data_IF_784424444795
#
_entry.id   IF_784424444795
#
_cell.length_a   1.000
_cell.length_b   1.000
_cell.length_c   1.000
_cell.angle_alpha   90.00
_cell.angle_beta   90.00
_cell.angle_gamma   90.00
#
_symmetry.space_group_name_H-M   'P 1'
#
loop_
_entity.id
_entity.type
_entity.pdbx_description
1 polymer ?
#
# COMPACT_ATOMS: atom_id res chain seq x y z
N UNK A 1 -5.37 18.76 -4.85
CA UNK A 1 -6.25 17.86 -4.41
C UNK A 1 -7.15 18.97 -3.59
N UNK A 2 -8.43 19.00 -3.32
CA UNK A 2 -9.18 18.75 -2.17
C UNK A 2 -9.36 17.47 -1.37
N UNK A 3 -9.88 17.54 -0.39
CA UNK A 3 -9.68 15.93 0.77
C UNK A 3 -10.23 14.75 0.18
N UNK A 4 -11.37 15.24 -0.13
CA UNK A 4 -11.99 14.03 -1.37
C UNK A 4 -11.50 13.54 -1.79
N UNK A 5 -10.71 13.98 -2.89
CA UNK A 5 -10.02 13.36 -3.96
C UNK A 5 -8.83 12.61 -3.54
N UNK A 6 -8.15 13.08 -1.80
CA UNK A 6 -7.07 12.17 -1.44
C UNK A 6 -7.68 10.92 -1.20
N UNK A 7 -9.03 10.74 -0.34
CA UNK A 7 -9.28 10.02 0.00
C UNK A 7 -9.60 8.84 -0.57
N UNK A 8 -10.41 9.09 -1.38
CA UNK A 8 -11.28 7.65 -2.88
C UNK A 8 -10.62 8.15 -4.26
N UNK A 9 -9.19 8.91 -4.61
CA UNK A 9 -9.29 8.96 -5.96
C UNK A 9 -7.27 7.83 -5.77
N UNK A 10 -7.09 6.98 -4.94
CA UNK A 10 -6.13 6.41 -4.83
C UNK A 10 -6.25 5.42 -5.69
N UNK A 11 -7.05 5.03 -7.15
CA UNK A 11 -6.81 3.86 -8.07
C UNK A 11 -7.21 4.40 -9.01
N UNK A 12 -6.46 4.55 -10.20
CA UNK A 12 -6.68 5.54 -11.55
C UNK A 12 -7.74 4.08 -12.42
N UNK A 13 -7.96 4.84 -14.21
CA UNK A 13 -8.65 4.06 -14.60
C UNK A 13 -6.96 2.97 -14.94
N UNK A 14 -7.07 1.78 -15.11
CA UNK A 14 -6.80 0.36 -16.24
C UNK A 14 -7.18 0.45 -17.32
N UNK A 15 -6.33 0.53 -18.04
CA UNK A 15 -6.81 0.32 -19.75
C UNK A 15 -5.62 -0.44 -20.01
N UNK A 16 -6.53 -2.04 -20.38
CA UNK A 16 -5.82 -2.83 -20.97
C UNK A 16 -6.23 -3.00 -22.51
N UNK A 17 -4.74 -3.68 -23.25
CA UNK A 17 -5.15 -2.93 -24.68
C UNK A 17 -4.66 -5.06 -25.35
N UNK A 18 -5.00 -5.86 -25.61
CA UNK A 18 -4.76 -7.03 -25.89
C UNK A 18 -4.48 -6.92 -27.22
N UNK A 19 -3.48 -7.87 -27.45
CA UNK A 19 -2.49 -8.36 -28.89
C UNK A 19 -3.45 -8.08 -29.89
N UNK A 20 -4.64 -9.04 -29.77
CA UNK A 20 -5.66 -9.01 -30.98
C UNK A 20 -7.22 -8.45 -30.10
N UNK A 21 -7.57 -7.40 -30.50
CA UNK A 21 -8.83 -6.77 -29.89
C UNK A 21 -8.93 -5.52 -29.57
N UNK A 22 -10.25 -4.85 -28.92
CA UNK A 22 -10.12 -3.33 -28.61
C UNK A 22 -9.43 -3.41 -27.40
N UNK A 23 -9.22 -2.40 -26.75
CA UNK A 23 -8.72 -2.12 -25.58
C UNK A 23 -9.99 -2.03 -24.69
N UNK A 24 -9.66 -2.69 -23.19
CA UNK A 24 -10.84 -2.70 -22.37
C UNK A 24 -10.25 -1.61 -20.93
N UNK A 25 -11.49 -0.93 -20.67
CA UNK A 25 -11.20 0.33 -19.38
C UNK A 25 -11.43 -0.81 -18.15
N UNK A 26 -10.78 -0.94 -16.86
CA UNK A 26 -11.48 -0.84 -15.49
C UNK A 26 -10.89 0.09 -14.87
N UNK A 27 -12.05 0.44 -14.16
CA UNK A 27 -11.96 1.00 -12.93
C UNK A 27 -12.26 0.49 -11.70
N UNK A 28 -11.19 0.54 -10.86
CA UNK A 28 -11.81 0.19 -9.04
C UNK A 28 -12.77 0.95 -8.49
N UNK A 29 -13.62 0.55 -7.84
CA UNK A 29 -14.45 1.31 -6.60
C UNK A 29 -13.67 2.32 -6.01
N UNK A 30 -14.46 3.27 -5.45
CA UNK A 30 -13.90 4.10 -4.84
C UNK A 30 -13.91 3.76 -3.17
N UNK A 31 -12.60 3.78 -2.35
CA UNK A 31 -12.33 3.08 -1.40
C UNK A 31 -11.44 3.78 -0.19
N UNK A 32 -11.85 4.18 0.61
CA UNK A 32 -11.08 4.95 1.56
C UNK A 32 -10.01 4.43 2.98
N UNK A 33 -9.16 4.04 1.90
CA UNK A 33 -7.90 2.93 2.68
C UNK A 33 -7.77 3.76 3.81
N UNK A 34 -7.50 4.89 4.39
CA UNK A 34 -7.07 5.73 5.23
C UNK A 34 -7.74 5.37 6.75
N UNK A 35 -9.41 5.87 6.28
CA UNK A 35 -10.14 5.86 7.38
C UNK A 35 -10.61 3.69 7.62
N UNK A 36 -10.40 3.07 6.85
CA UNK A 36 -10.47 1.57 6.85
C UNK A 36 -9.29 1.12 7.58
N UNK A 37 -7.85 1.52 7.32
CA UNK A 37 -6.86 1.39 8.38
C UNK A 37 -6.86 1.69 9.84
N UNK A 38 -7.69 3.14 10.03
CA UNK A 38 -7.37 3.53 11.37
C UNK A 38 -8.48 2.59 11.90
N UNK A 39 -9.72 2.40 11.38
CA UNK A 39 -11.39 1.74 12.32
C UNK A 39 -10.42 0.53 12.49
N UNK A 40 -9.60 -0.73 11.81
CA UNK A 40 -8.71 -1.54 11.82
C UNK A 40 -7.97 -1.57 13.03
N UNK A 41 -7.19 -0.40 12.96
CA UNK A 41 -5.91 -0.14 14.58
C UNK A 41 -6.73 0.52 15.42
N UNK A 42 -7.86 0.66 15.60
CA UNK A 42 -8.49 1.12 16.39
C UNK A 42 -9.00 -0.54 17.17
N UNK A 43 -9.75 -0.93 16.51
CA UNK A 43 -10.16 -2.57 16.57
C UNK A 43 -9.31 -3.44 17.34
N UNK A 44 -8.19 -3.46 17.12
CA UNK A 44 -6.96 -4.81 17.22
C UNK A 44 -6.38 -3.40 18.95
N UNK A 45 -6.61 -2.22 19.04
CA UNK A 45 -6.34 -1.90 19.94
C UNK A 45 -6.67 -1.99 21.63
N UNK A 46 -8.17 -2.16 20.98
CA UNK A 46 -9.10 -2.25 21.45
C UNK A 46 -9.56 -4.00 22.24
N UNK A 47 -8.77 -4.72 22.06
CA UNK A 47 -8.45 -6.14 22.35
C UNK A 47 -9.21 -6.59 20.77
N UNK A 48 -9.97 -6.26 20.15
CA UNK A 48 -10.84 -7.10 18.91
C UNK A 48 -9.63 -7.53 18.61
N UNK A 49 -10.00 -7.53 16.78
CA UNK A 49 -9.43 -8.46 15.38
C UNK A 49 -8.24 -7.97 15.45
N UNK A 50 -6.68 -8.53 15.01
CA UNK A 50 -5.89 -8.55 15.17
C UNK A 50 -5.46 -7.18 14.16
N UNK A 51 -4.75 -5.97 14.04
CA UNK A 51 -4.37 -5.27 12.67
C UNK A 51 -3.43 -6.33 11.38
N UNK A 52 -3.55 -5.70 10.46
CA UNK A 52 -3.64 -6.97 9.10
C UNK A 52 -2.62 -7.12 9.27
N UNK A 53 -1.14 -6.22 9.31
CA UNK A 53 -0.11 -6.69 9.58
C UNK A 53 0.66 -6.47 10.72
N UNK A 54 1.06 -7.66 11.10
CA UNK A 54 1.53 -7.96 12.41
C UNK A 54 2.52 -7.27 12.76
N UNK A 55 3.38 -6.74 14.06
CA UNK A 55 4.17 -5.88 14.42
C UNK A 55 5.67 -6.40 13.87
N UNK A 56 5.65 -8.10 13.67
CA UNK A 56 7.02 -8.04 13.15
C UNK A 56 7.90 -8.02 12.22
N UNK A 57 6.39 -7.44 11.43
CA UNK A 57 6.54 -7.77 9.88
C UNK A 57 6.46 -5.69 9.50
N UNK A 58 6.05 -5.11 10.34
CA UNK A 58 6.37 -3.72 9.98
C UNK A 58 7.50 -3.50 10.55
N UNK A 59 8.11 -3.82 11.68
CA UNK A 59 9.76 -3.65 11.94
C UNK A 59 10.36 -4.26 10.61
N UNK A 60 10.13 -5.10 10.25
CA UNK A 60 10.79 -5.77 9.16
C UNK A 60 11.15 -5.11 7.71
N UNK A 61 9.82 -4.70 7.70
CA UNK A 61 9.37 -3.55 6.32
C UNK A 61 10.26 -2.36 6.85
N UNK A 62 10.58 -1.48 7.69
CA UNK A 62 11.31 -0.60 8.00
C UNK A 62 12.73 -0.62 7.77
N UNK A 63 13.15 -2.26 8.63
CA UNK A 63 14.99 -2.57 7.93
C UNK A 63 14.83 -2.74 6.85
N UNK A 64 14.09 -3.22 6.19
CA UNK A 64 14.62 -3.76 4.46
C UNK A 64 15.06 -2.22 3.96
N UNK A 65 13.53 -1.05 3.97
CA UNK A 65 13.78 -0.10 3.55
C UNK A 65 15.41 0.74 3.81
N UNK A 66 16.03 0.52 4.89
CA UNK A 66 16.89 1.02 5.52
C UNK A 66 17.98 0.23 5.08
N UNK A 67 18.05 -0.77 4.46
CA UNK A 67 18.65 -1.66 3.83
C UNK A 67 19.16 -1.15 2.01
N UNK A 68 17.87 -0.73 1.71
CA UNK A 68 18.18 -0.33 0.54
C UNK A 68 18.43 1.10 0.52
N UNK A 69 18.04 1.97 1.25
CA UNK A 69 19.09 3.32 1.09
C UNK A 69 20.71 2.84 1.41
N UNK A 70 20.63 1.69 2.65
CA UNK A 70 22.47 1.86 2.80
C UNK A 70 22.77 1.13 1.55
N UNK A 71 22.62 0.15 0.57
CA UNK A 71 22.76 -0.81 -0.84
C UNK A 71 23.16 0.71 -2.04
N UNK A 72 21.75 1.38 -1.66
CA UNK A 72 21.64 3.02 -3.00
C UNK A 72 23.34 3.45 -2.75
N UNK A 73 23.66 3.80 -1.13
CA UNK A 73 24.87 4.49 -1.15
C UNK A 73 26.02 4.05 -1.10
N UNK A 74 26.01 2.69 -0.80
CA UNK A 74 27.71 1.83 -0.87
C UNK A 74 27.57 1.22 -2.17
N UNK A 75 26.59 0.94 -2.63
CA UNK A 75 26.77 -0.02 -4.09
C UNK A 75 26.98 -1.24 -3.90
N UNK A 76 26.36 -2.09 -2.51
CA UNK A 76 27.61 -3.53 -2.24
C UNK A 76 25.32 -3.68 -1.90
N UNK A 77 25.41 -5.26 -1.79
CA UNK A 77 24.21 -5.71 -1.24
C UNK A 77 24.06 -5.52 0.24
N UNK A 78 22.99 -5.33 0.88
CA UNK A 78 23.30 -5.10 1.99
C UNK A 78 22.24 -6.73 2.80
N UNK A 79 22.96 -6.83 4.25
CA UNK A 79 22.15 -7.91 4.58
C UNK A 79 20.85 -7.77 5.63
N UNK A 80 20.15 -7.92 5.36
CA UNK A 80 18.89 -7.98 6.63
C UNK A 80 19.22 -9.23 7.45
#
# INVERSE_FOLDING_TARGET
APSEERRFGLFGNCTYKPVKGPAETWQADPFDVARAALDAFARAAAGGEPFMIPTAEIVHGAAVTEAIVNSAGSGQPEKL
#
